data_IF_723806697571
#
_entry.id   IF_723806697571
#
_cell.length_a   1.000
_cell.length_b   1.000
_cell.length_c   1.000
_cell.angle_alpha   90.00
_cell.angle_beta   90.00
_cell.angle_gamma   90.00
#
_symmetry.space_group_name_H-M   'P 1'
#
loop_
_entity.id
_entity.type
_entity.pdbx_description
1 polymer ?
#
# COMPACT_ATOMS: atom_id res chain seq x y z
N UNK A 1 0.30 -4.01 -32.93
CA UNK A 1 -0.71 -4.58 -32.03
C UNK A 1 -1.82 -3.40 -32.00
N UNK A 2 -1.36 -2.04 -31.32
CA UNK A 2 -2.45 -1.23 -31.02
C UNK A 2 -2.71 -0.23 -32.03
N UNK A 3 -2.94 -1.09 -33.10
CA UNK A 3 -3.33 0.47 -34.29
C UNK A 3 -4.61 0.73 -34.44
N UNK A 4 -5.40 0.05 -33.75
CA UNK A 4 -6.93 0.22 -33.60
C UNK A 4 -7.57 1.03 -32.23
N UNK A 5 -7.91 2.03 -32.23
CA UNK A 5 -8.47 3.07 -30.66
C UNK A 5 -9.83 2.60 -30.88
N UNK A 6 -10.33 2.84 -29.53
CA UNK A 6 -9.64 2.82 -28.21
C UNK A 6 -9.19 1.82 -27.93
N UNK A 7 -8.43 1.73 -26.88
CA UNK A 7 -7.81 0.29 -26.29
C UNK A 7 -7.34 0.80 -24.64
N UNK A 8 -7.37 0.11 -23.58
CA UNK A 8 -7.05 0.24 -22.62
C UNK A 8 -6.09 -1.04 -22.24
N UNK A 9 -4.75 -0.64 -21.34
CA UNK A 9 -3.62 -1.57 -21.60
C UNK A 9 -3.72 -1.21 -19.70
N UNK A 10 -3.45 -2.63 -18.67
CA UNK A 10 -3.76 -3.21 -17.24
C UNK A 10 -2.67 -3.16 -17.41
N UNK A 11 -1.65 -2.69 -16.07
CA UNK A 11 -0.53 -3.55 -15.71
C UNK A 11 0.39 -2.82 -14.55
N UNK A 12 1.14 -3.04 -13.74
CA UNK A 12 1.77 -3.30 -12.96
C UNK A 12 2.21 -2.14 -12.87
N UNK A 13 2.05 -0.83 -11.87
CA UNK A 13 2.90 0.47 -11.57
C UNK A 13 4.28 0.44 -11.56
N UNK A 14 4.85 -0.88 -10.99
CA UNK A 14 5.84 -0.89 -11.13
C UNK A 14 6.90 -1.09 -12.91
N UNK A 15 5.93 -0.88 -13.54
CA UNK A 15 6.46 -0.77 -15.07
C UNK A 15 6.82 0.29 -15.52
N UNK A 16 7.58 1.12 -15.06
CA UNK A 16 8.19 2.38 -15.75
C UNK A 16 8.61 2.63 -17.00
N UNK A 17 9.65 2.01 -16.96
CA UNK A 17 10.12 2.46 -18.01
C UNK A 17 9.16 1.85 -19.52
N UNK A 18 8.73 1.09 -19.29
CA UNK A 18 7.48 -0.02 -20.29
C UNK A 18 6.40 1.33 -20.29
N UNK A 19 6.17 1.80 -19.27
CA UNK A 19 4.96 2.83 -19.56
C UNK A 19 5.30 4.14 -20.16
N UNK A 20 6.44 4.72 -20.08
CA UNK A 20 7.12 5.81 -20.62
C UNK A 20 7.40 5.59 -22.30
N UNK A 21 7.45 4.48 -21.99
CA UNK A 21 7.73 4.22 -23.74
C UNK A 21 6.05 4.28 -24.55
N UNK A 22 5.44 3.28 -23.93
CA UNK A 22 4.08 3.57 -24.61
C UNK A 22 3.41 5.17 -24.30
N UNK A 23 3.46 5.46 -23.59
CA UNK A 23 3.40 7.38 -23.25
C UNK A 23 3.57 7.60 -24.64
N UNK A 24 4.96 7.86 -24.66
CA UNK A 24 5.43 8.03 -26.08
C UNK A 24 5.33 7.71 -27.19
N UNK A 25 5.11 6.46 -27.18
CA UNK A 25 4.72 5.88 -28.58
C UNK A 25 3.29 5.94 -29.32
N UNK A 26 2.48 6.29 -28.32
CA UNK A 26 1.21 6.16 -29.03
C UNK A 26 0.50 7.64 -27.99
N UNK A 27 1.48 8.08 -27.44
CA UNK A 27 0.55 9.95 -26.88
C UNK A 27 -0.85 9.28 -25.80
N UNK A 28 -0.33 7.99 -25.12
CA UNK A 28 -1.11 7.26 -23.71
C UNK A 28 -1.71 8.16 -22.57
N UNK A 29 -2.59 8.69 -22.27
CA UNK A 29 -3.01 8.46 -21.23
C UNK A 29 -2.23 7.98 -20.27
N UNK A 30 -1.70 8.03 -18.87
CA UNK A 30 -1.31 7.19 -17.86
C UNK A 30 -1.99 7.81 -16.74
N UNK A 31 -2.73 6.79 -15.71
CA UNK A 31 -3.48 6.65 -14.64
C UNK A 31 -2.71 5.60 -13.54
N UNK A 32 -2.52 6.07 -12.60
CA UNK A 32 -2.38 5.33 -11.40
C UNK A 32 -2.92 4.84 -10.26
N UNK A 33 -3.38 4.16 -9.82
CA UNK A 33 -4.06 3.98 -8.34
C UNK A 33 -2.92 3.61 -7.66
N UNK A 34 -3.46 4.20 -6.03
CA UNK A 34 -2.35 3.64 -4.99
C UNK A 34 -3.05 4.68 -4.17
N UNK A 35 -3.04 4.23 -2.50
CA UNK A 35 -3.20 4.40 -1.56
C UNK A 35 -2.54 5.99 -1.32
N UNK A 36 -1.17 5.86 -1.98
CA UNK A 36 -0.20 6.97 -1.81
C UNK A 36 -0.69 8.35 -2.82
N UNK A 37 -1.58 8.43 -3.64
CA UNK A 37 -2.00 9.08 -4.72
C UNK A 37 -2.87 10.36 -3.19
N UNK A 38 -3.18 10.01 -2.09
CA UNK A 38 -4.00 11.02 -1.37
C UNK A 38 -2.50 12.04 -1.12
N UNK A 39 -1.32 11.76 -1.49
CA UNK A 39 -0.54 12.91 -1.57
C UNK A 39 -0.33 13.45 -3.48
N UNK A 40 -0.88 14.43 -3.52
CA UNK A 40 -1.31 14.51 -5.26
C UNK A 40 0.40 14.96 -5.94
N UNK A 41 1.20 15.26 -5.24
CA UNK A 41 2.63 15.11 -5.45
C UNK A 41 2.92 13.40 -6.13
N UNK A 42 2.64 12.75 -6.41
CA UNK A 42 2.72 11.41 -6.58
C UNK A 42 2.70 11.10 -7.50
N UNK A 43 1.95 11.88 -8.46
CA UNK A 43 1.58 12.03 -9.90
C UNK A 43 2.85 11.68 -10.61
N UNK A 44 3.47 12.95 -9.87
CA UNK A 44 5.19 13.69 -10.68
C UNK A 44 6.16 12.93 -10.31
N UNK A 45 6.59 12.24 -9.27
CA UNK A 45 7.45 11.19 -8.53
C UNK A 45 7.15 9.92 -9.56
N UNK A 46 5.69 9.90 -9.99
CA UNK A 46 5.42 8.36 -10.71
C UNK A 46 5.62 8.70 -12.37
N UNK A 47 5.43 10.07 -12.80
CA UNK A 47 5.37 10.66 -14.47
C UNK A 47 4.37 10.13 -14.87
N UNK A 48 3.09 10.39 -14.28
CA UNK A 48 1.41 9.93 -14.26
C UNK A 48 0.84 10.96 -14.53
N UNK A 49 0.11 10.87 -15.63
CA UNK A 49 -1.04 12.21 -16.21
C UNK A 49 -1.69 12.62 -14.66
N UNK A 50 -2.61 11.49 -14.29
CA UNK A 50 -3.30 11.31 -13.25
C UNK A 50 -3.32 10.25 -12.19
N UNK A 51 -3.01 10.48 -10.74
CA UNK A 51 -3.04 9.06 -9.50
C UNK A 51 -4.48 9.45 -8.94
N UNK A 52 -5.10 8.39 -8.33
CA UNK A 52 -6.39 8.63 -8.00
C UNK A 52 -5.85 7.23 -6.72
N UNK A 53 -6.24 7.99 -5.25
CA UNK A 53 -6.50 7.57 -4.33
C UNK A 53 -7.41 5.91 -4.10
N UNK A 54 -6.33 4.74 -4.63
CA UNK A 54 -7.32 3.76 -3.79
C UNK A 54 -6.03 2.18 -3.40
N UNK A 55 -7.03 1.76 -2.52
CA UNK A 55 -5.77 0.75 -1.55
C UNK A 55 -6.81 0.31 -1.17
N UNK A 56 -6.51 -1.08 -1.17
CA UNK A 56 -7.01 -2.69 -0.52
C UNK A 56 -6.16 -2.03 0.64
N UNK A 57 -5.11 -2.10 1.27
CA UNK A 57 -4.63 -1.86 2.50
C UNK A 57 -5.91 -1.39 3.49
N UNK A 58 -6.27 -1.91 4.32
CA UNK A 58 -6.64 -0.94 5.87
C UNK A 58 -6.68 0.42 6.36
N UNK A 59 -7.28 1.15 6.72
CA UNK A 59 -6.73 2.44 7.14
C UNK A 59 -6.91 2.21 8.84
N UNK A 60 -6.29 2.79 9.36
CA UNK A 60 -6.11 3.11 11.44
C UNK A 60 -7.57 2.31 11.52
N UNK A 61 -8.47 2.89 11.57
CA UNK A 61 -9.60 2.86 12.40
C UNK A 61 -10.20 1.18 12.02
N UNK A 62 -10.34 1.10 10.58
CA UNK A 62 -10.23 -0.19 10.49
C UNK A 62 -9.53 -1.48 11.10
N UNK A 63 -8.10 -1.34 11.46
CA UNK A 63 -7.12 -2.11 11.44
C UNK A 63 -7.49 -2.09 13.47
N UNK A 64 -8.07 -0.96 13.70
CA UNK A 64 -8.53 -1.14 14.99
C UNK A 64 -9.77 -2.22 15.31
N UNK A 65 -10.08 -1.90 14.30
CA UNK A 65 -11.71 -2.94 14.67
C UNK A 65 -11.21 -3.87 14.28
N UNK A 66 -10.85 -4.76 12.89
CA UNK A 66 -10.04 -5.86 12.94
C UNK A 66 -9.88 -6.74 13.90
N UNK A 67 -8.73 -5.70 14.99
CA UNK A 67 -8.00 -6.39 16.00
C UNK A 67 -9.32 -6.88 17.33
N UNK A 68 -10.06 -5.85 17.66
CA UNK A 68 -10.81 -6.25 18.23
C UNK A 68 -11.91 -7.48 17.46
N UNK A 69 -12.68 -7.40 16.29
CA UNK A 69 -13.28 -8.08 15.81
C UNK A 69 -12.76 -9.85 16.26
N UNK A 70 -11.39 -9.88 15.74
CA UNK A 70 -10.42 -11.06 15.98
C UNK A 70 -10.38 -11.50 17.08
N UNK A 71 -10.08 -10.69 17.85
CA UNK A 71 -9.96 -10.79 19.87
C UNK A 71 -9.09 -11.59 19.94
N UNK A 72 -7.57 -11.27 19.10
CA UNK A 72 -6.55 -12.27 19.70
C UNK A 72 -5.59 -12.68 20.62
N UNK A 73 -5.38 -13.52 20.68
CA UNK A 73 -4.21 -13.80 22.18
C UNK A 73 -2.76 -12.99 22.25
N UNK A 74 -2.66 -12.46 21.05
CA UNK A 74 -1.10 -11.98 20.45
C UNK A 74 -1.15 -11.39 19.15
N UNK A 75 -0.93 -10.01 19.07
CA UNK A 75 -0.82 -9.11 18.21
C UNK A 75 0.60 -8.94 17.91
N UNK A 76 0.51 -8.62 16.54
CA UNK A 76 2.39 -8.82 16.46
C UNK A 76 2.15 -7.38 15.07
N UNK A 77 2.66 -6.17 15.37
CA UNK A 77 2.36 -5.30 14.43
C UNK A 77 3.94 -5.13 13.34
N UNK A 78 4.15 -5.20 12.43
CA UNK A 78 5.07 -5.09 11.01
C UNK A 78 4.99 -3.76 10.55
N UNK A 79 5.39 -3.52 9.69
CA UNK A 79 5.49 -2.42 8.25
C UNK A 79 5.48 -0.71 9.01
N UNK A 80 5.20 0.01 8.04
CA UNK A 80 5.14 1.41 9.24
C UNK A 80 5.23 1.70 10.43
N UNK A 81 4.02 2.35 10.93
CA UNK A 81 4.01 2.96 12.49
C UNK A 81 3.74 1.62 13.19
N UNK A 82 4.90 0.64 13.16
CA UNK A 82 4.63 -0.78 13.82
C UNK A 82 4.46 -0.24 15.30
N UNK A 83 5.60 0.06 15.91
CA UNK A 83 5.51 0.29 17.48
C UNK A 83 4.61 1.15 17.93
N UNK A 84 4.22 2.35 17.30
CA UNK A 84 3.24 2.82 17.64
C UNK A 84 1.59 2.38 17.63
N UNK A 85 1.77 2.06 16.45
CA UNK A 85 0.10 0.73 16.48
C UNK A 85 0.55 -0.61 17.42
N UNK A 86 1.49 -1.16 17.79
CA UNK A 86 1.32 -2.03 18.96
C UNK A 86 1.37 -1.43 20.38
N UNK A 87 1.57 -0.24 20.65
CA UNK A 87 1.42 0.59 21.48
C UNK A 87 -0.39 1.51 21.90
N UNK A 88 -0.55 1.38 20.82
CA UNK A 88 -2.03 1.99 20.49
C UNK A 88 -3.03 0.95 21.09
N UNK A 89 -2.85 -0.62 20.34
CA UNK A 89 -3.58 -1.74 20.70
C UNK A 89 -3.03 -1.93 22.32
N UNK A 90 -2.35 -1.93 22.92
CA UNK A 90 -2.27 -2.03 24.25
C UNK A 90 -2.89 -1.64 25.43
N UNK A 91 -2.58 0.48 25.29
CA UNK A 91 -3.64 0.92 25.61
C UNK A 91 -5.21 0.75 25.34
N UNK A 92 -5.51 0.15 24.27
CA UNK A 92 -6.69 -0.78 24.60
C UNK A 92 -7.25 -2.30 25.19
N UNK A 93 -5.95 -2.85 25.61
CA UNK A 93 -5.81 -3.39 26.40
C UNK A 93 -5.64 -4.93 25.67
N UNK A 94 -5.14 -4.78 24.73
CA UNK A 94 -4.32 -6.00 23.91
C UNK A 94 -3.12 -6.51 23.94
N UNK A 95 -2.98 -7.54 24.20
CA UNK A 95 -1.63 -8.24 24.17
C UNK A 95 -0.40 -7.77 22.59
N UNK A 96 0.02 -6.85 22.74
CA UNK A 96 0.63 -6.30 21.56
C UNK A 96 1.89 -5.93 21.37
N UNK A 97 2.85 -6.47 20.61
CA UNK A 97 4.21 -6.25 19.83
C UNK A 97 4.60 -5.84 18.95
N UNK A 98 5.61 -4.95 18.76
CA UNK A 98 6.29 -4.40 16.99
C UNK A 98 7.20 -5.61 16.71
N UNK A 99 7.37 -6.24 15.57
CA UNK A 99 8.05 -6.68 14.87
C UNK A 99 9.29 -5.79 14.32
N UNK A 100 10.65 -5.39 15.05
CA UNK A 100 11.37 -4.66 14.25
C UNK A 100 12.56 -5.20 14.30
N UNK A 101 13.04 -4.99 12.48
CA UNK A 101 13.97 -5.07 11.36
C UNK A 101 15.27 -6.48 11.54
N UNK A 102 15.18 -6.94 12.74
CA UNK A 102 15.93 -8.27 12.90
C UNK A 102 15.58 -9.70 13.23
N UNK A 103 14.13 -9.07 13.09
CA UNK A 103 13.32 -10.51 13.53
C UNK A 103 12.48 -10.78 12.44
N UNK A 104 12.54 -11.68 11.99
CA UNK A 104 11.99 -12.54 10.32
C UNK A 104 11.29 -13.79 10.81
N UNK A 105 11.50 -14.25 11.97
CA UNK A 105 10.39 -15.54 12.13
C UNK A 105 9.51 -15.46 13.53
N UNK A 106 8.78 -15.96 13.78
CA UNK A 106 7.86 -16.08 14.83
C UNK A 106 8.45 -16.77 15.82
N UNK A 107 8.89 -17.64 15.30
CA UNK A 107 10.37 -18.12 16.86
C UNK A 107 11.24 -17.17 16.98
N UNK A 108 11.50 -16.52 16.55
CA UNK A 108 11.98 -15.07 17.27
C UNK A 108 11.46 -14.60 18.73
N UNK A 109 10.34 -14.97 19.01
CA UNK A 109 9.69 -14.56 20.18
C UNK A 109 9.04 -15.81 20.65
N UNK A 110 8.79 -16.86 20.83
CA UNK A 110 8.73 -18.09 21.05
C UNK A 110 9.57 -18.17 22.61
#
# INVERSE_FOLDING_TARGET
>A
MLKRKPWILIGPLKAKGYLSEIKKKYKAVTIGFTGWALDRSYKYSMGLDYAFPLSDHCDFNELVNLVKQANPSKVYTIHGYASEFASYLRNLGFNAEALLGVQTCMTDYL
#
